data_IF_779176491696
#
_entry.id   IF_779176491696
#
_cell.length_a   1.000
_cell.length_b   1.000
_cell.length_c   1.000
_cell.angle_alpha   90.00
_cell.angle_beta   90.00
_cell.angle_gamma   90.00
#
_symmetry.space_group_name_H-M   'P 1'
#
loop_
_entity.id
_entity.type
_entity.pdbx_description
1 polymer ?
#
# COMPACT_ATOMS: atom_id res chain seq x y z
N UNK A 1 -9.32 17.51 -0.90
CA UNK A 1 -9.21 17.01 -2.63
C UNK A 1 -8.15 16.19 -2.69
N UNK A 2 -8.25 14.34 -2.70
CA UNK A 2 -7.07 13.83 -3.31
C UNK A 2 -6.52 14.27 -4.66
N UNK A 3 -5.86 14.69 -4.62
CA UNK A 3 -4.98 15.07 -5.99
C UNK A 3 -4.08 13.81 -6.04
N UNK A 4 -4.58 12.77 -7.35
CA UNK A 4 -3.83 11.16 -7.55
C UNK A 4 -2.90 11.83 -8.25
N UNK A 5 -1.87 11.77 -7.61
CA UNK A 5 -0.20 11.58 -8.26
C UNK A 5 0.01 10.48 -9.26
N UNK A 6 -1.31 10.08 -10.41
CA UNK A 6 -1.15 8.93 -11.51
C UNK A 6 -0.48 9.23 -12.31
N UNK A 7 -0.32 10.44 -12.61
CA UNK A 7 0.24 11.16 -13.80
C UNK A 7 1.99 11.32 -13.83
N UNK A 8 2.37 11.27 -12.81
CA UNK A 8 3.76 11.42 -12.77
C UNK A 8 4.82 10.37 -12.75
N UNK A 9 4.19 8.96 -13.19
CA UNK A 9 5.05 7.92 -13.89
C UNK A 9 4.76 7.42 -15.09
N UNK A 10 5.17 7.88 -15.96
CA UNK A 10 4.43 7.17 -17.56
C UNK A 10 5.16 5.85 -17.49
N UNK A 11 4.50 5.21 -18.39
CA UNK A 11 4.77 3.58 -18.61
C UNK A 11 6.38 3.79 -19.91
N UNK A 12 6.68 4.78 -20.12
CA UNK A 12 7.78 4.80 -20.86
C UNK A 12 9.44 4.00 -20.22
N UNK A 13 9.64 4.01 -19.49
CA UNK A 13 10.91 3.46 -18.43
C UNK A 13 11.38 4.77 -18.68
N UNK A 14 11.46 6.27 -18.73
CA UNK A 14 12.07 6.83 -18.44
C UNK A 14 12.78 7.27 -16.77
N UNK A 15 14.05 6.89 -16.75
CA UNK A 15 14.53 7.54 -15.71
C UNK A 15 14.81 8.58 -15.46
N UNK A 16 14.06 9.50 -14.06
CA UNK A 16 13.57 10.81 -13.61
C UNK A 16 15.24 11.14 -13.73
N UNK A 17 15.21 12.43 -14.62
CA UNK A 17 16.17 13.18 -14.24
C UNK A 17 16.51 13.98 -13.24
N UNK A 18 17.94 14.37 -12.12
CA UNK A 18 18.15 14.54 -11.38
C UNK A 18 17.54 16.05 -10.61
N UNK A 19 16.76 16.79 -11.70
CA UNK A 19 16.06 17.96 -11.27
C UNK A 19 14.70 17.22 -10.95
N UNK A 20 13.82 16.96 -11.95
CA UNK A 20 12.81 16.00 -11.73
C UNK A 20 12.71 15.41 -10.51
N UNK A 21 14.23 14.66 -10.32
CA UNK A 21 14.32 14.15 -8.13
C UNK A 21 13.75 14.78 -7.30
N UNK A 22 14.59 16.16 -7.31
CA UNK A 22 14.56 17.42 -6.77
C UNK A 22 13.46 18.19 -6.67
N UNK A 23 12.90 18.42 -7.74
CA UNK A 23 11.54 19.01 -7.75
C UNK A 23 10.70 17.87 -6.91
N UNK A 24 10.62 16.39 -7.23
CA UNK A 24 9.90 15.30 -6.56
C UNK A 24 10.18 15.40 -5.09
N UNK A 25 11.33 15.26 -4.54
CA UNK A 25 11.66 15.48 -3.45
C UNK A 25 10.49 16.57 -2.58
N UNK A 26 10.78 17.77 -3.21
CA UNK A 26 10.32 19.02 -2.60
C UNK A 26 8.78 19.18 -2.42
N UNK A 27 8.36 18.94 -3.53
CA UNK A 27 6.80 18.15 -3.76
C UNK A 27 6.07 17.22 -2.74
N UNK A 28 7.11 16.19 -1.87
CA UNK A 28 6.81 15.30 -1.08
C UNK A 28 7.09 15.96 0.51
N UNK A 29 8.20 16.71 0.23
CA UNK A 29 8.42 18.02 1.83
C UNK A 29 6.99 18.58 1.94
N UNK A 30 6.12 19.51 0.64
CA UNK A 30 5.14 20.09 1.08
C UNK A 30 4.07 19.19 1.60
N UNK A 31 3.83 18.03 0.73
CA UNK A 31 2.70 17.01 1.31
C UNK A 31 2.55 16.78 2.68
N UNK A 32 4.06 16.46 3.26
CA UNK A 32 4.53 16.39 4.72
C UNK A 32 3.95 17.30 5.68
N UNK A 33 3.83 18.54 5.11
CA UNK A 33 3.30 19.73 6.28
C UNK A 33 1.94 19.73 5.78
N UNK A 34 1.20 19.26 5.02
CA UNK A 34 0.18 19.54 4.51
C UNK A 34 -0.91 17.83 5.24
N UNK A 35 -0.44 16.58 5.21
CA UNK A 35 -1.27 15.96 5.42
C UNK A 35 -0.49 15.23 6.39
N UNK A 36 -1.85 14.29 7.75
CA UNK A 36 -0.84 13.54 8.77
C UNK A 36 -1.02 12.32 8.04
N UNK A 37 -1.44 11.64 6.58
CA UNK A 37 -1.21 10.37 6.16
C UNK A 37 -1.24 10.65 4.72
N UNK A 38 -0.33 9.97 4.43
CA UNK A 38 -0.03 9.62 2.80
C UNK A 38 -0.28 8.81 2.19
N UNK A 39 -1.20 8.37 1.56
CA UNK A 39 -1.70 6.84 0.77
C UNK A 39 -1.14 7.25 -0.71
N UNK A 40 -0.19 6.16 -1.00
CA UNK A 40 0.36 5.97 -2.03
C UNK A 40 -0.10 5.08 -3.30
N UNK A 41 -1.51 5.50 -4.11
CA UNK A 41 -2.23 4.10 -4.64
C UNK A 41 -1.43 3.74 -5.77
N UNK A 42 -0.68 2.31 -5.73
CA UNK A 42 0.40 1.84 -6.63
C UNK A 42 -0.82 0.53 -7.53
N UNK A 43 -0.45 0.98 -8.95
CA UNK A 43 -1.16 -0.49 -9.88
C UNK A 43 -0.43 -1.72 -9.15
N UNK A 44 -1.32 -2.84 -9.52
CA UNK A 44 -1.05 -3.91 -9.70
C UNK A 44 0.10 -4.66 -9.51
N UNK A 45 0.68 -5.88 -9.11
CA UNK A 45 1.75 -6.65 -9.66
C UNK A 45 3.04 -6.44 -9.23
N UNK A 46 3.88 -6.80 -9.67
CA UNK A 46 5.47 -6.84 -9.27
C UNK A 46 6.53 -5.76 -9.82
N UNK A 47 6.10 -4.80 -10.81
CA UNK A 47 6.53 -3.41 -11.23
C UNK A 47 7.62 -2.99 -10.35
N UNK A 48 8.88 -2.64 -11.05
CA UNK A 48 10.05 -2.21 -10.23
C UNK A 48 9.85 -0.86 -9.78
N UNK A 49 8.74 0.54 -9.93
CA UNK A 49 8.10 1.52 -9.69
C UNK A 49 7.30 0.69 -8.65
N UNK A 50 6.39 -0.25 -8.45
CA UNK A 50 5.65 -0.76 -7.40
C UNK A 50 6.25 -1.27 -6.12
N UNK A 51 7.59 -1.72 -6.44
CA UNK A 51 8.07 -2.38 -4.81
C UNK A 51 9.46 -1.30 -4.60
N UNK A 52 9.37 0.10 -5.43
CA UNK A 52 10.63 0.50 -4.92
C UNK A 52 9.48 1.94 -4.26
N UNK A 53 8.32 2.24 -4.16
CA UNK A 53 7.14 2.55 -3.08
C UNK A 53 6.65 1.79 -2.27
N UNK A 54 6.85 0.44 -2.38
CA UNK A 54 6.36 0.08 -0.99
C UNK A 54 7.64 -0.11 0.00
N UNK A 55 9.16 -0.48 -0.83
CA UNK A 55 10.08 -0.65 0.21
C UNK A 55 10.45 0.80 0.66
N UNK A 56 9.71 1.85 0.34
CA UNK A 56 10.32 3.29 0.66
C UNK A 56 9.24 3.52 1.74
N UNK A 57 7.87 2.52 2.25
CA UNK A 57 6.75 3.29 2.99
C UNK A 57 6.90 2.21 4.30
N UNK A 58 6.71 2.90 5.15
CA UNK A 58 6.73 2.13 6.58
C UNK A 58 5.76 1.58 6.94
N UNK A 59 4.53 1.54 6.09
CA UNK A 59 2.94 0.81 6.17
C UNK A 59 3.14 0.24 4.77
N UNK A 60 2.53 -0.87 4.70
CA UNK A 60 2.19 -1.96 3.33
C UNK A 60 0.60 -2.15 3.54
N UNK A 61 -0.35 -1.91 2.76
CA UNK A 61 -1.77 -2.68 2.83
C UNK A 61 -1.74 -3.35 1.50
N UNK A 62 -1.27 -4.90 1.84
CA UNK A 62 -1.44 -5.12 0.95
C UNK A 62 -3.65 -6.02 0.57
N UNK A 63 -4.13 -4.83 -0.31
CA UNK A 63 -5.50 -5.16 -0.87
C UNK A 63 -5.58 -6.79 -1.41
N UNK A 64 -6.20 -7.79 -0.81
CA UNK A 64 -6.36 -8.69 -1.95
C UNK A 64 -8.03 -9.25 -1.59
N UNK A 65 -8.18 -10.22 -2.83
CA UNK A 65 -9.82 -11.19 -2.79
C UNK A 65 -9.81 -12.39 -1.99
N UNK A 66 -10.87 -12.63 -2.52
CA UNK A 66 -10.64 -14.63 -2.31
C UNK A 66 -10.54 -15.53 -3.26
N UNK A 67 -10.15 -14.35 -3.95
CA UNK A 67 -10.45 -14.99 -5.95
C UNK A 67 -8.99 -15.44 -5.65
N UNK A 68 -8.49 -16.95 -6.34
CA UNK A 68 -7.20 -17.91 -6.28
C UNK A 68 -6.15 -16.92 -6.67
N UNK A 69 -6.54 -16.25 -8.14
CA UNK A 69 -5.62 -15.62 -8.80
C UNK A 69 -4.84 -14.33 -8.17
N UNK A 70 -5.99 -13.46 -6.97
CA UNK A 70 -5.51 -12.49 -6.35
C UNK A 70 -4.81 -13.10 -5.15
N UNK A 71 -4.59 -13.72 -4.49
CA UNK A 71 -4.44 -14.53 -3.34
C UNK A 71 -2.95 -14.76 -4.02
N UNK A 72 -2.66 -15.15 -5.08
CA UNK A 72 -1.23 -15.56 -5.87
C UNK A 72 -0.68 -14.34 -6.35
N UNK A 73 -1.03 -13.83 -6.56
CA UNK A 73 -0.63 -12.05 -7.17
C UNK A 73 0.03 -11.15 -5.74
N UNK A 74 -0.91 -11.44 -4.75
CA UNK A 74 -0.31 -11.23 -3.40
C UNK A 74 0.99 -11.54 -2.42
N UNK A 75 0.97 -13.28 -2.64
CA UNK A 75 1.86 -13.62 -2.36
C UNK A 75 3.16 -13.71 -3.40
N UNK A 76 2.93 -13.32 -5.05
CA UNK A 76 4.04 -12.78 -5.12
C UNK A 76 4.41 -11.62 -5.26
N UNK A 77 4.24 -10.65 -4.68
CA UNK A 77 4.09 -9.29 -4.08
C UNK A 77 5.02 -9.37 -2.56
N UNK A 78 5.02 -10.26 -2.02
CA UNK A 78 5.21 -10.96 -0.89
C UNK A 78 6.62 -10.78 -0.76
N UNK A 79 6.72 -11.91 -1.57
CA UNK A 79 7.63 -12.86 -1.96
C UNK A 79 9.01 -11.91 -2.80
N UNK A 80 8.56 -11.10 -3.57
CA UNK A 80 9.12 -9.98 -4.02
C UNK A 80 9.81 -9.40 -3.13
N UNK A 81 9.50 -8.86 -2.34
CA UNK A 81 9.70 -7.52 -1.18
C UNK A 81 10.52 -8.35 -0.18
N UNK A 82 9.83 -9.69 0.39
CA UNK A 82 11.01 -10.08 1.06
C UNK A 82 12.08 -10.83 0.82
N UNK A 83 12.47 -11.25 -0.51
CA UNK A 83 13.68 -11.70 -0.81
C UNK A 83 14.09 -10.39 -1.33
N UNK A 84 13.90 -9.06 -1.62
CA UNK A 84 14.53 -7.98 -1.84
C UNK A 84 15.62 -7.29 -0.52
N UNK A 85 16.78 -7.48 -0.91
CA UNK A 85 17.83 -6.97 -0.29
C UNK A 85 17.84 -5.77 0.45
N UNK A 86 16.88 -4.99 0.04
CA UNK A 86 16.81 -3.05 0.69
C UNK A 86 15.41 -3.34 1.31
N UNK A 87 14.74 -4.61 1.62
CA UNK A 87 13.83 -4.28 2.55
C UNK A 87 14.31 -4.61 3.85
N UNK A 88 13.42 -3.84 4.79
CA UNK A 88 13.36 -3.61 5.98
C UNK A 88 12.67 -4.17 7.21
N UNK A 89 12.50 -5.48 7.03
CA UNK A 89 11.56 -5.88 8.02
C UNK A 89 11.21 -5.65 9.27
N UNK A 90 12.21 -4.82 9.97
CA UNK A 90 12.20 -3.68 11.42
C UNK A 90 11.13 -3.38 10.93
N UNK A 91 11.71 -2.13 9.97
CA UNK A 91 10.60 -0.72 9.87
C UNK A 91 9.35 -0.90 8.91
N UNK A 92 9.27 -2.21 7.96
CA UNK A 92 8.02 -2.04 7.35
C UNK A 92 7.02 -2.76 7.87
N UNK A 93 5.76 -2.41 8.12
CA UNK A 93 4.56 -2.82 8.56
C UNK A 93 3.80 -3.47 7.39
N UNK A 94 3.36 -4.97 7.05
CA UNK A 94 2.44 -5.10 6.45
C UNK A 94 1.27 -5.66 6.91
N UNK A 95 0.45 -5.12 6.06
CA UNK A 95 -1.16 -5.14 6.68
C UNK A 95 -1.80 -5.77 5.33
N UNK A 96 -2.78 -6.62 5.68
CA UNK A 96 -3.66 -7.34 4.90
C UNK A 96 -5.02 -6.85 5.00
N UNK A 97 -5.77 -6.70 3.98
CA UNK A 97 -7.32 -5.98 3.88
C UNK A 97 -7.48 -6.88 2.98
N UNK A 98 -8.90 -7.59 3.32
CA UNK A 98 -9.51 -8.75 2.33
C UNK A 98 -10.81 -8.18 2.03
N UNK A 99 -10.86 -7.63 0.50
CA UNK A 99 -11.72 -7.26 0.19
C UNK A 99 -12.59 -8.14 -0.70
N UNK A 100 -14.33 -7.79 -0.78
CA UNK A 100 -15.12 -8.40 -2.02
C UNK A 100 -15.34 -9.67 -0.94
N UNK A 101 -15.62 -9.70 0.09
CA UNK A 101 -16.12 -10.76 0.87
C UNK A 101 -17.18 -10.86 1.22
N UNK A 102 -17.73 -12.12 1.51
CA UNK A 102 -19.17 -12.34 1.47
C UNK A 102 -19.42 -12.55 3.22
N UNK A 103 -18.15 -12.57 4.19
CA UNK A 103 -18.76 -13.13 5.39
C UNK A 103 -16.97 -12.51 6.17
N UNK A 104 -17.46 -12.18 7.61
CA UNK A 104 -15.61 -12.00 8.08
C UNK A 104 -15.22 -13.03 8.37
N UNK A 105 -16.12 -14.32 8.49
CA UNK A 105 -15.35 -15.67 8.63
C UNK A 105 -14.34 -15.96 7.17
N UNK A 106 -14.76 -15.63 5.99
CA UNK A 106 -14.11 -15.46 4.46
C UNK A 106 -12.98 -14.78 4.82
N UNK A 107 -13.68 -13.41 4.82
CA UNK A 107 -12.26 -12.36 5.25
C UNK A 107 -10.99 -13.01 5.98
N UNK A 108 -11.32 -13.55 7.04
CA UNK A 108 -9.85 -14.12 7.75
C UNK A 108 -9.64 -15.12 7.33
N UNK A 109 -10.35 -16.28 6.54
CA UNK A 109 -10.10 -17.46 6.06
C UNK A 109 -8.44 -17.11 4.92
N UNK A 110 -9.29 -15.73 3.99
CA UNK A 110 -8.34 -15.37 3.07
C UNK A 110 -6.92 -14.75 3.50
N UNK A 111 -6.99 -14.03 4.90
CA UNK A 111 -5.55 -13.85 5.55
C UNK A 111 -4.85 -14.91 6.28
N UNK A 112 -5.86 -15.62 6.51
CA UNK A 112 -4.89 -16.86 7.30
C UNK A 112 -4.12 -17.62 6.08
N UNK A 113 -5.02 -17.45 5.11
CA UNK A 113 -4.20 -18.72 3.86
C UNK A 113 -2.89 -18.25 3.68
N UNK A 114 -2.86 -16.49 3.57
CA UNK A 114 -1.69 -15.72 3.07
C UNK A 114 -0.83 -15.84 3.70
N UNK A 115 -1.16 -15.72 5.82
CA UNK A 115 -0.09 -15.48 6.38
C UNK A 115 0.69 -16.79 7.25
N UNK A 116 -0.07 -17.66 6.60
CA UNK A 116 0.43 -19.30 6.76
C UNK A 116 1.46 -19.74 5.79
N UNK A 117 1.27 -19.35 3.97
CA UNK A 117 2.52 -19.74 3.83
C UNK A 117 3.50 -18.31 4.01
N UNK A 118 3.26 -17.44 4.44
CA UNK A 118 4.07 -16.24 4.16
C UNK A 118 4.98 -16.82 5.45
N UNK A 119 4.53 -17.38 6.47
CA UNK A 119 5.53 -17.66 7.72
C UNK A 119 6.33 -19.12 7.02
N UNK A 120 5.82 -19.82 6.93
CA UNK A 120 6.47 -21.05 6.29
C UNK A 120 7.28 -20.95 5.28
N UNK A 121 7.35 -20.10 3.98
CA UNK A 121 8.47 -19.82 2.71
C UNK A 121 8.48 -18.90 2.73
N UNK A 122 8.48 -17.48 3.64
CA UNK A 122 9.25 -16.34 3.94
C UNK A 122 9.78 -15.69 4.80
N UNK A 123 9.19 -16.75 5.81
CA UNK A 123 10.49 -16.32 7.86
C UNK A 123 9.51 -14.78 8.19
N UNK A 124 8.33 -15.08 7.67
CA UNK A 124 7.91 -13.24 7.47
C UNK A 124 6.82 -13.11 8.40
N UNK A 125 6.21 -11.82 8.22
CA UNK A 125 5.38 -11.72 9.28
C UNK A 125 4.15 -10.79 8.34
N UNK A 126 2.60 -10.76 9.10
CA UNK A 126 1.97 -9.93 8.57
C UNK A 126 0.82 -9.87 9.26
N UNK A 127 0.13 -8.57 9.08
CA UNK A 127 -1.01 -8.48 9.78
C UNK A 127 -2.39 -8.19 9.35
N UNK A 128 -3.28 -8.53 10.04
CA UNK A 128 -4.92 -8.57 9.56
C UNK A 128 -5.37 -6.97 10.02
N UNK A 129 -5.40 -6.47 8.52
CA UNK A 129 -6.33 -4.98 8.80
C UNK A 129 -7.79 -4.90 9.07
N UNK A 130 -8.27 -6.01 8.63
CA UNK A 130 -9.93 -6.29 8.32
C UNK A 130 -10.22 -6.21 7.23
N UNK A 131 -11.74 -6.37 6.71
CA UNK A 131 -12.52 -6.79 5.47
C UNK A 131 -13.41 -5.90 5.00
N UNK A 132 -13.53 -5.55 3.62
CA UNK A 132 -14.21 -4.85 2.91
C UNK A 132 -15.41 -6.20 2.59
N UNK A 133 -16.76 -5.69 3.18
CA UNK A 133 -17.62 -6.90 2.36
C UNK A 133 -18.26 -6.41 0.97
N UNK A 134 -18.67 -7.76 -0.17
CA UNK A 134 -19.22 -6.86 -0.74
C UNK A 134 -20.42 -6.42 -0.68
N UNK A 135 -20.80 -5.39 -1.42
CA UNK A 135 -21.96 -4.62 -1.33
C UNK A 135 -22.21 -4.08 -2.61
N UNK A 136 -23.60 -3.61 -2.67
CA UNK A 136 -23.85 -3.28 -4.36
C UNK A 136 -24.17 -1.48 -3.98
N UNK A 137 -24.14 -1.41 -2.93
CA UNK A 137 -23.97 0.14 -2.49
C UNK A 137 -22.68 0.59 -3.18
N UNK A 138 -21.64 -0.11 -3.16
CA UNK A 138 -20.10 0.03 -3.29
C UNK A 138 -19.98 0.16 -4.55
N UNK A 139 -20.74 -1.25 -4.98
CA UNK A 139 -20.53 -1.14 -6.60
C UNK A 139 -22.12 0.26 -7.52
N UNK A 140 -22.57 0.58 -7.18
CA UNK A 140 -23.35 1.78 -7.24
C UNK A 140 -22.04 3.11 -7.40
N UNK A 141 -21.79 3.12 -6.07
CA UNK A 141 -20.81 4.38 -5.64
C UNK A 141 -19.65 4.64 -7.03
N UNK A 142 -19.36 3.51 -7.07
CA UNK A 142 -18.02 3.60 -8.19
C UNK A 142 -18.66 3.83 -9.26
N UNK A 143 -19.74 3.30 -10.18
CA UNK A 143 -20.14 3.81 -10.83
C UNK A 143 -20.67 5.41 -10.92
N UNK A 144 -21.06 5.60 -9.79
CA UNK A 144 -21.33 7.19 -9.81
C UNK A 144 -20.09 7.82 -9.97
N UNK A 145 -18.62 7.41 -9.71
CA UNK A 145 -17.60 8.03 -9.43
C UNK A 145 -17.90 9.07 -7.88
N UNK A 146 -18.16 8.54 -6.96
CA UNK A 146 -18.42 9.08 -5.82
C UNK A 146 -18.00 8.45 -4.66
N UNK A 147 -17.50 8.55 -3.78
CA UNK A 147 -17.12 7.90 -2.38
C UNK A 147 -18.18 7.04 -1.84
N UNK A 148 -18.26 6.22 -1.41
CA UNK A 148 -19.57 5.15 -1.25
C UNK A 148 -19.62 5.99 0.53
N UNK A 149 -18.58 6.62 1.31
CA UNK A 149 -19.22 7.07 2.31
C UNK A 149 -19.46 7.93 2.35
N UNK A 150 -19.71 8.96 1.09
CA UNK A 150 -20.44 9.87 1.15
C UNK A 150 -21.80 9.65 0.73
N UNK A 151 -21.84 8.64 -0.69
CA UNK A 151 -23.03 8.31 -0.98
C UNK A 151 -23.63 7.56 -0.38
N UNK A 152 -23.30 6.54 0.44
CA UNK A 152 -24.27 5.28 1.11
C UNK A 152 -23.53 5.52 2.81
N UNK A 153 -23.52 6.32 3.75
CA UNK A 153 -22.53 5.87 4.61
C UNK A 153 -22.99 4.81 5.77
N UNK A 154 -24.37 4.88 5.61
CA UNK A 154 -24.66 3.44 6.72
C UNK A 154 -24.73 2.40 5.65
N UNK A 155 -23.99 2.14 4.68
CA UNK A 155 -23.99 0.66 3.84
C UNK A 155 -22.49 -0.25 4.50
N UNK A 156 -22.28 -1.46 4.22
CA UNK A 156 -21.93 -1.97 5.29
C UNK A 156 -20.51 -1.90 4.80
N UNK A 157 -19.97 -1.81 3.31
CA UNK A 157 -18.82 -0.95 2.74
C UNK A 157 -18.08 -0.25 3.60
N UNK A 158 -19.09 1.18 3.88
CA UNK A 158 -18.87 2.55 4.51
C UNK A 158 -18.29 2.22 5.34
N UNK A 159 -19.10 1.79 6.47
CA UNK A 159 -19.06 1.01 7.96
C UNK A 159 -17.43 0.32 8.14
N UNK A 160 -17.48 -0.47 7.12
CA UNK A 160 -16.33 -1.31 7.17
C UNK A 160 -14.79 -0.44 6.73
N UNK A 161 -14.99 0.53 5.78
CA UNK A 161 -14.03 1.38 5.51
C UNK A 161 -13.41 2.35 6.92
N UNK A 162 -14.63 2.56 7.45
CA UNK A 162 -14.34 3.54 8.99
C UNK A 162 -13.95 2.59 9.61
N UNK A 163 -13.95 1.30 10.02
CA UNK A 163 -13.32 0.31 10.79
C UNK A 163 -11.51 0.19 10.47
N UNK A 164 -11.44 0.08 9.05
CA UNK A 164 -10.47 -0.19 8.62
C UNK A 164 -9.05 0.97 8.42
N UNK A 165 -10.03 2.16 8.71
CA UNK A 165 -9.16 3.61 9.04
C UNK A 165 -8.91 3.52 9.61
N UNK A 166 -10.20 3.65 11.19
CA UNK A 166 -9.26 3.52 12.47
C UNK A 166 -8.23 2.86 12.70
N UNK A 167 -8.43 1.58 12.48
CA UNK A 167 -7.57 0.74 12.88
C UNK A 167 -6.04 1.24 12.21
N UNK A 168 -6.06 1.39 10.90
CA UNK A 168 -4.62 2.10 10.64
C UNK A 168 -4.30 3.25 11.32
N UNK A 169 -4.82 4.40 11.48
CA UNK A 169 -4.70 5.37 12.57
C UNK A 169 -4.14 4.81 13.92
N UNK A 170 -4.64 3.84 14.71
CA UNK A 170 -4.37 3.52 16.03
C UNK A 170 -3.19 3.41 16.01
N UNK A 171 -2.34 2.41 14.82
CA UNK A 171 -0.89 2.47 14.81
C UNK A 171 0.00 3.37 14.55
N UNK A 172 -0.11 4.32 14.57
CA UNK A 172 -0.06 5.53 14.14
C UNK A 172 0.68 6.42 15.38
N UNK A 173 0.75 5.92 16.63
CA UNK A 173 1.01 6.75 18.04
C UNK A 173 2.57 6.13 18.51
N UNK A 174 3.73 6.08 17.07
CA UNK A 174 4.93 6.59 17.34
C UNK A 174 5.73 7.38 16.56
N UNK A 175 5.98 8.26 17.69
CA UNK A 175 7.42 9.91 16.37
C UNK A 175 8.48 9.38 15.60
N UNK A 176 8.54 8.16 15.80
CA UNK A 176 9.50 7.41 14.89
C UNK A 176 9.12 7.29 13.27
N UNK A 177 7.80 7.15 13.42
CA UNK A 177 7.31 6.84 12.01
C UNK A 177 7.45 8.60 11.12
N UNK A 178 7.32 9.65 11.87
CA UNK A 178 6.98 10.90 11.34
C UNK A 178 8.37 11.78 10.55
N UNK A 179 9.55 10.81 11.20
CA UNK A 179 10.44 11.39 10.78
C UNK A 179 11.61 10.95 9.07
N UNK A 180 11.00 9.62 8.97
CA UNK A 180 11.64 8.57 8.13
C UNK A 180 10.92 8.44 6.82
N UNK A 181 9.53 8.56 6.85
CA UNK A 181 9.29 7.78 5.45
C UNK A 181 9.52 8.43 4.06
N UNK A 182 9.27 9.21 3.95
CA UNK A 182 9.56 9.70 2.22
C UNK A 182 11.00 10.42 1.95
N UNK A 183 11.96 10.29 2.83
CA UNK A 183 13.24 11.08 2.45
C UNK A 183 14.14 9.43 2.34
N UNK A 184 13.11 8.49 2.51
CA UNK A 184 14.07 7.15 2.36
C UNK A 184 13.46 6.90 1.51
N UNK A 185 12.58 6.96 0.35
CA UNK A 185 12.03 6.77 -0.88
C UNK A 185 13.11 7.02 -2.13
N UNK A 186 13.30 8.40 -1.78
CA UNK A 186 14.67 8.64 -2.49
C UNK A 186 16.07 8.31 -1.88
N UNK A 187 16.36 8.15 -0.73
CA UNK A 187 17.85 7.77 -0.49
C UNK A 187 18.30 6.28 -1.08
N UNK A 188 17.28 5.13 -1.91
CA UNK A 188 17.45 4.20 -2.66
C UNK A 188 17.50 4.45 -3.91
N UNK A 189 17.32 5.44 -4.81
CA UNK A 189 17.59 6.52 -5.97
C UNK A 189 18.95 6.99 -5.99
N UNK A 190 19.31 7.41 -5.18
CA UNK A 190 20.94 8.23 -5.23
C UNK A 190 21.45 7.06 -4.98
N UNK A 191 21.49 6.42 -3.88
CA UNK A 191 22.90 5.28 -4.21
C UNK A 191 22.94 4.45 -5.07
N UNK A 192 22.15 4.32 -5.91
CA UNK A 192 21.88 3.02 -7.23
C UNK A 192 22.32 3.89 -8.23
N UNK A 193 22.12 5.49 -8.54
CA UNK A 193 22.98 6.14 -9.49
C UNK A 193 24.96 6.12 -8.81
N UNK A 194 25.41 6.26 -8.16
CA UNK A 194 26.45 6.35 -7.62
C UNK A 194 27.36 5.00 -7.81
N UNK A 195 26.64 4.02 -7.69
CA UNK A 195 27.50 2.49 -7.62
C UNK A 195 27.50 2.26 -9.26
N UNK A 196 26.89 2.76 -9.93
CA UNK A 196 27.00 2.23 -11.39
C UNK A 196 27.83 3.12 -12.66
N UNK A 197 29.06 3.99 -12.17
CA UNK A 197 29.94 4.56 -12.61
C UNK A 197 31.16 4.31 -12.02
N UNK A 198 31.92 3.09 -11.98
CA UNK A 198 33.28 2.29 -12.36
C UNK A 198 33.20 1.64 -13.10
#
# INVERSE_FOLDING_TARGET
AATTAKNIIDNSGLYLTDEQISYLLHCFGELDQMADVILVDTGAGIANHVLEFVLASPEVLVVTTPEPTSLTDSYSLLKSLYRNPKFNREYTKISVLSNRVTSAAEGRGVYDKLNTVVGQFLEGEITYAGMIPQDSALEKAIRMQKPVSLQAPLSKSARAFEVVAAELLQGESSDAYRSFGLSRLFSGFWKQKNEGVE
#
